data_IF_061598631628
#
_entry.id   IF_061598631628
#
_cell.length_a   1.000
_cell.length_b   1.000
_cell.length_c   1.000
_cell.angle_alpha   90.00
_cell.angle_beta   90.00
_cell.angle_gamma   90.00
#
_symmetry.space_group_name_H-M   'P 1'
#
loop_
_entity.id
_entity.type
_entity.pdbx_description
1 polymer ?
#
# COMPACT_ATOMS: atom_id res chain seq x y z
N UNK A 1 -17.85 32.03 -17.45
CA UNK A 1 -16.80 30.70 -17.55
C UNK A 1 -15.39 30.56 -16.39
N UNK A 2 -14.93 31.87 -16.11
CA UNK A 2 -13.90 32.04 -14.82
C UNK A 2 -14.45 31.32 -13.77
N UNK A 3 -15.26 31.07 -12.94
CA UNK A 3 -16.16 30.58 -11.82
C UNK A 3 -16.07 29.31 -11.73
N UNK A 4 -16.60 28.45 -12.67
CA UNK A 4 -16.64 27.18 -12.80
C UNK A 4 -15.20 26.75 -13.04
N UNK A 5 -14.17 27.42 -13.74
CA UNK A 5 -12.91 26.66 -13.57
C UNK A 5 -12.14 27.34 -11.77
N UNK A 6 -12.53 27.72 -11.12
CA UNK A 6 -12.47 28.63 -9.96
C UNK A 6 -12.81 27.70 -8.84
N UNK A 7 -14.02 27.16 -9.13
CA UNK A 7 -14.79 25.77 -8.25
C UNK A 7 -14.06 24.43 -8.63
N UNK A 8 -13.68 24.21 -10.11
CA UNK A 8 -13.02 22.77 -10.28
C UNK A 8 -11.98 22.93 -9.75
N UNK A 9 -10.92 23.56 -9.65
CA UNK A 9 -9.69 23.96 -9.19
C UNK A 9 -9.58 23.54 -7.76
N UNK A 10 -10.33 24.52 -7.05
CA UNK A 10 -10.42 24.22 -5.49
C UNK A 10 -11.23 23.15 -4.90
N UNK A 11 -12.07 22.50 -6.16
CA UNK A 11 -12.58 21.15 -5.10
C UNK A 11 -11.73 20.05 -5.46
N UNK A 12 -10.66 20.01 -6.40
CA UNK A 12 -9.64 19.17 -6.64
C UNK A 12 -8.45 19.61 -5.73
N UNK A 13 -8.09 20.84 -5.26
CA UNK A 13 -6.95 21.09 -4.48
C UNK A 13 -7.37 20.90 -2.88
N UNK A 14 -8.83 20.80 -2.49
CA UNK A 14 -8.93 20.27 -1.35
C UNK A 14 -9.41 19.21 -0.86
N UNK A 15 -9.96 18.82 -2.22
CA UNK A 15 -10.21 16.77 -1.75
C UNK A 15 -8.78 16.13 -2.28
N UNK A 16 -7.85 16.45 -2.37
CA UNK A 16 -6.79 15.42 -2.98
C UNK A 16 -5.93 15.84 -1.13
N UNK A 17 -5.98 16.41 -0.42
CA UNK A 17 -5.13 16.44 0.77
C UNK A 17 -6.12 15.39 1.95
N UNK A 18 -7.43 15.67 1.64
CA UNK A 18 -8.45 15.59 2.54
C UNK A 18 -8.43 13.55 1.90
N UNK A 19 -8.68 13.09 0.89
CA UNK A 19 -8.24 11.52 0.45
C UNK A 19 -6.81 11.46 0.69
N UNK A 20 -6.01 11.87 0.40
CA UNK A 20 -4.40 11.50 1.19
C UNK A 20 -4.33 11.53 2.85
N UNK A 21 -4.80 12.67 3.28
CA UNK A 21 -5.31 12.08 4.86
C UNK A 21 -5.84 10.52 5.34
N UNK A 22 -6.99 10.61 4.35
CA UNK A 22 -8.21 9.61 4.56
C UNK A 22 -7.16 8.37 4.57
N UNK A 23 -6.24 8.33 3.52
CA UNK A 23 -5.53 6.74 2.82
C UNK A 23 -4.54 6.59 4.08
N UNK A 24 -3.99 8.04 3.80
CA UNK A 24 -2.70 7.42 5.74
C UNK A 24 -3.66 6.80 6.50
N UNK A 25 -4.74 7.73 7.18
CA UNK A 25 -5.30 6.89 8.40
C UNK A 25 -5.57 5.83 8.21
N UNK A 26 -6.88 5.12 6.99
CA UNK A 26 -6.78 3.80 6.88
C UNK A 26 -5.74 2.95 6.83
N UNK A 27 -5.06 3.33 5.82
CA UNK A 27 -3.69 2.28 5.83
C UNK A 27 -2.99 2.21 6.86
N UNK A 28 -2.56 3.21 7.78
CA UNK A 28 -1.99 3.01 9.43
C UNK A 28 -3.22 2.29 10.33
N UNK A 29 -3.98 2.30 10.17
CA UNK A 29 -5.29 1.56 10.89
C UNK A 29 -5.34 -0.05 10.80
N UNK A 30 -4.96 -0.79 9.81
CA UNK A 30 -4.42 -2.04 9.17
C UNK A 30 -2.96 -2.35 9.96
N UNK A 31 -2.15 -1.72 10.39
CA UNK A 31 -0.94 -2.08 11.45
C UNK A 31 -0.91 -2.25 12.53
N UNK A 32 -0.44 -3.33 13.32
CA UNK A 32 -0.35 -2.97 14.81
C UNK A 32 0.26 -1.82 15.70
N UNK A 33 -0.36 -1.38 16.48
CA UNK A 33 -0.15 -0.13 17.00
C UNK A 33 1.18 0.20 17.45
N UNK A 34 2.04 -0.63 17.75
CA UNK A 34 3.35 0.24 17.99
C UNK A 34 4.30 0.64 16.63
N UNK A 35 3.90 -0.27 15.88
CA UNK A 35 4.47 0.24 14.71
C UNK A 35 3.34 1.28 13.99
N UNK A 36 2.84 1.92 14.35
CA UNK A 36 1.40 2.87 13.47
C UNK A 36 2.28 4.10 13.64
N UNK A 37 2.77 4.69 14.29
CA UNK A 37 3.52 6.39 14.70
C UNK A 37 4.82 5.93 13.23
N UNK A 38 5.45 4.92 12.84
CA UNK A 38 6.31 4.61 12.11
C UNK A 38 5.82 4.81 10.37
N UNK A 39 4.74 3.68 10.38
CA UNK A 39 4.25 3.24 9.24
C UNK A 39 3.35 4.71 8.96
N UNK A 40 2.98 5.84 9.91
CA UNK A 40 2.45 6.60 9.54
C UNK A 40 3.20 7.79 8.82
N UNK A 41 4.58 7.96 9.61
CA UNK A 41 5.30 8.98 8.77
C UNK A 41 6.16 8.44 7.45
N UNK A 42 6.02 7.20 7.52
CA UNK A 42 6.23 7.01 6.15
C UNK A 42 5.29 6.74 4.77
N UNK A 43 3.86 6.82 5.50
CA UNK A 43 2.68 6.82 4.46
C UNK A 43 2.50 8.64 4.17
N UNK A 44 2.74 9.23 5.11
CA UNK A 44 2.61 10.76 5.07
C UNK A 44 3.71 11.41 4.00
N UNK A 45 4.94 10.65 3.70
CA UNK A 45 5.60 11.32 2.67
C UNK A 45 5.11 10.78 1.53
N UNK A 46 4.66 9.72 1.23
CA UNK A 46 4.09 9.16 -0.20
C UNK A 46 2.70 10.39 -1.21
N UNK A 47 2.79 10.21 -2.52
CA UNK A 47 2.10 10.97 -3.08
C UNK A 47 0.45 9.93 -3.25
N UNK A 48 -0.04 10.61 -3.50
CA UNK A 48 -2.02 10.23 -3.32
C UNK A 48 -1.45 8.68 -4.48
N UNK A 49 -1.42 8.68 -5.32
CA UNK A 49 -1.41 7.75 -6.33
C UNK A 49 -0.04 6.20 -5.90
N UNK A 50 0.54 6.28 -5.02
CA UNK A 50 1.40 5.58 -4.26
C UNK A 50 0.38 4.95 -3.02
N UNK A 51 -0.21 5.99 -2.37
CA UNK A 51 -1.17 5.27 -1.55
C UNK A 51 -1.89 4.50 -2.06
N UNK A 52 -2.78 4.48 -3.06
CA UNK A 52 -4.01 4.32 -3.76
C UNK A 52 -3.48 2.51 -4.23
N UNK A 53 -2.33 2.49 -5.03
CA UNK A 53 -1.55 1.77 -4.91
C UNK A 53 -1.80 0.41 -3.93
N UNK A 54 -1.01 0.83 -2.79
CA UNK A 54 -0.82 0.35 -1.40
C UNK A 54 -2.10 -0.26 -1.17
N UNK A 55 -3.10 0.54 -0.77
CA UNK A 55 -4.47 0.01 -0.70
C UNK A 55 -4.90 -0.38 -1.65
N UNK A 56 -5.34 -0.87 -2.82
CA UNK A 56 -5.31 -1.56 -4.00
C UNK A 56 -4.72 -3.26 -3.64
N UNK A 57 -3.78 -3.23 -3.35
CA UNK A 57 -3.09 -4.34 -3.29
C UNK A 57 -3.40 -5.01 -1.08
N UNK A 58 -3.53 -4.02 -0.49
CA UNK A 58 -4.36 -4.18 0.33
C UNK A 58 -6.15 -4.81 0.87
N UNK A 59 -6.58 -4.55 -0.36
CA UNK A 59 -7.80 -4.62 -1.04
C UNK A 59 -8.18 -5.71 -1.78
N UNK A 60 -7.68 -5.82 -2.43
CA UNK A 60 -7.43 -7.17 -3.12
C UNK A 60 -6.85 -8.35 -2.43
N UNK A 61 -5.99 -8.31 -1.34
CA UNK A 61 -5.55 -9.20 -0.04
C UNK A 61 -7.09 -9.59 0.42
N UNK A 62 -7.33 -8.43 1.10
CA UNK A 62 -8.93 -9.03 2.44
C UNK A 62 -9.51 -9.85 1.36
N UNK A 63 -10.06 -9.61 -0.61
CA UNK A 63 -10.72 -10.08 -0.93
C UNK A 63 -10.71 -11.36 -1.29
N UNK A 64 -9.40 -11.43 -1.55
CA UNK A 64 -9.09 -13.10 -2.21
C UNK A 64 -8.46 -14.21 -0.53
N UNK A 65 -8.57 -13.45 0.80
CA UNK A 65 -8.32 -14.23 1.36
C UNK A 65 -9.68 -14.20 2.44
N UNK A 66 -10.22 -15.33 3.22
CA UNK A 66 -11.03 -15.38 3.79
C UNK A 66 -10.19 -15.17 5.40
N UNK A 67 -9.05 -15.14 5.29
CA UNK A 67 -8.08 -15.49 6.53
C UNK A 67 -7.08 -14.15 6.80
N UNK A 68 -6.86 -13.04 7.49
CA UNK A 68 -6.15 -11.77 7.90
C UNK A 68 -4.85 -11.99 7.09
N UNK A 69 -4.36 -11.38 5.81
CA UNK A 69 -2.78 -10.71 5.61
C UNK A 69 -2.15 -11.53 6.36
N UNK A 70 -0.26 -12.13 6.11
CA UNK A 70 -0.87 -13.17 5.83
C UNK A 70 0.28 -14.69 6.80
N UNK A 71 0.08 -15.49 6.83
CA UNK A 71 0.78 -16.32 7.47
C UNK A 71 1.93 -16.57 6.60
N UNK A 72 3.69 -17.04 6.94
CA UNK A 72 4.38 -17.30 6.00
C UNK A 72 4.60 -16.43 4.73
N UNK A 73 6.28 -16.01 4.31
CA UNK A 73 6.75 -15.11 3.11
C UNK A 73 6.18 -16.07 1.93
N UNK A 74 6.22 -17.22 2.04
CA UNK A 74 5.81 -17.72 1.06
C UNK A 74 4.71 -17.17 0.53
N UNK A 75 3.34 -17.47 1.28
CA UNK A 75 2.17 -17.09 0.58
C UNK A 75 2.27 -15.44 0.14
N UNK A 76 2.79 -14.52 1.17
CA UNK A 76 2.89 -13.04 0.68
C UNK A 76 3.19 -12.90 -0.54
N UNK A 77 4.42 -13.97 -1.13
CA UNK A 77 5.21 -13.65 -2.44
C UNK A 77 3.92 -14.09 -3.22
N UNK A 78 3.16 -15.25 -2.94
CA UNK A 78 2.26 -15.58 -4.00
C UNK A 78 1.31 -14.56 -4.46
N UNK A 79 0.88 -13.61 -3.11
CA UNK A 79 -0.07 -12.51 -3.87
C UNK A 79 0.23 -11.84 -3.95
N UNK A 80 1.82 -10.62 -3.44
CA UNK A 80 2.30 -10.14 -4.80
C UNK A 80 2.44 -10.37 -6.10
N UNK A 81 2.86 -11.90 -6.61
CA UNK A 81 2.83 -12.05 -7.92
C UNK A 81 1.53 -12.55 -8.72
N UNK A 82 0.52 -12.72 -7.75
CA UNK A 82 -0.96 -12.56 -8.12
C UNK A 82 -1.50 -11.14 -8.57
N UNK A 83 -1.12 -10.16 -7.48
CA UNK A 83 -1.51 -8.81 -7.74
C UNK A 83 -0.95 -8.07 -8.89
N UNK A 84 0.36 -8.20 -9.18
CA UNK A 84 0.86 -8.16 -9.85
C UNK A 84 0.73 -8.51 -11.32
N UNK A 85 0.21 -9.86 -11.64
CA UNK A 85 -0.06 -10.64 -12.43
C UNK A 85 -1.66 -9.91 -13.51
N UNK A 86 -2.52 -9.57 -12.48
CA UNK A 86 -3.85 -8.84 -12.35
C UNK A 86 -3.89 -7.75 -12.72
N UNK A 87 -2.75 -7.14 -11.97
CA UNK A 87 -2.43 -5.64 -12.47
C UNK A 87 -2.25 -5.15 -13.98
N UNK A 88 -1.24 -6.07 -14.57
CA UNK A 88 -0.18 -5.98 -15.38
C UNK A 88 -1.60 -6.71 -16.57
N UNK A 89 -2.37 -7.65 -16.31
CA UNK A 89 -2.97 -7.84 -17.46
C UNK A 89 -3.98 -7.35 -18.39
N UNK A 90 -3.29 -7.09 -19.78
CA UNK A 90 -4.24 -6.51 -20.61
C UNK A 90 -3.20 -5.13 -21.10
N UNK A 91 -1.91 -4.73 -19.95
CA UNK A 91 -1.43 -3.59 -19.85
C UNK A 91 0.24 -4.62 -21.07
N UNK A 92 0.15 -3.73 -22.49
CA UNK A 92 1.22 -3.64 -23.54
C UNK A 92 2.49 -3.42 -22.81
N UNK A 93 2.94 -2.46 -21.89
CA UNK A 93 3.91 -2.19 -21.12
C UNK A 93 3.51 -1.83 -19.91
N UNK A 94 4.60 -2.34 -19.06
CA UNK A 94 3.97 -1.64 -17.31
C UNK A 94 4.45 -0.09 -17.56
N UNK A 95 3.62 0.08 -16.39
CA UNK A 95 3.68 2.04 -16.06
C UNK A 95 5.33 2.32 -15.52
N UNK A 96 6.24 3.25 -15.96
CA UNK A 96 7.05 3.59 -16.00
C UNK A 96 7.36 3.03 -14.57
N UNK A 97 6.68 3.49 -13.27
CA UNK A 97 6.93 3.90 -11.95
C UNK A 97 6.48 2.64 -11.12
N UNK A 98 6.22 1.56 -12.23
CA UNK A 98 5.49 -0.45 -11.32
C UNK A 98 6.81 -0.11 -10.42
N UNK A 99 7.96 -0.41 -10.99
CA UNK A 99 9.06 -0.61 -10.31
C UNK A 99 9.63 -0.28 -8.47
N UNK A 100 9.36 1.01 -8.18
CA UNK A 100 9.18 2.09 -7.60
C UNK A 100 7.80 1.81 -6.71
N UNK A 101 7.10 1.68 -7.40
CA UNK A 101 5.71 1.14 -6.50
C UNK A 101 5.85 -0.16 -6.00
N UNK A 102 6.53 -0.88 -6.08
CA UNK A 102 6.82 -2.32 -5.85
C UNK A 102 8.08 -2.40 -4.46
N UNK A 103 8.83 -1.34 -4.90
CA UNK A 103 9.67 -1.22 -3.56
C UNK A 103 9.01 -0.33 -2.34
N UNK A 104 7.88 0.21 -2.74
CA UNK A 104 7.10 0.98 -1.80
C UNK A 104 6.57 -0.01 -0.85
N UNK A 105 5.50 -1.17 -1.87
CA UNK A 105 4.72 -2.07 -1.11
C UNK A 105 5.53 -2.82 -0.73
N UNK A 106 6.79 -3.44 -0.71
CA UNK A 106 8.19 -4.09 0.36
C UNK A 106 8.40 -3.21 1.32
N UNK A 107 8.62 -2.56 1.26
CA UNK A 107 8.81 -1.16 3.21
C UNK A 107 7.56 -1.37 3.35
N UNK A 108 6.19 -1.25 3.06
CA UNK A 108 5.46 -0.94 3.79
C UNK A 108 5.16 -1.94 4.06
N UNK A 109 5.06 -3.41 3.86
CA UNK A 109 5.31 -4.85 4.11
C UNK A 109 5.95 -5.06 5.52
N UNK A 110 7.37 -4.41 5.15
CA UNK A 110 8.25 -4.75 6.22
C UNK A 110 8.07 -3.63 7.55
N UNK A 111 7.55 -2.68 7.29
CA UNK A 111 7.14 -1.55 8.47
C UNK A 111 6.32 -1.94 9.02
N UNK A 112 5.06 -2.83 8.59
CA UNK A 112 3.64 -2.76 8.95
C UNK A 112 3.85 -4.56 9.57
N UNK A 113 4.58 -5.38 9.89
CA UNK A 113 5.12 -6.07 10.53
C UNK A 113 3.78 -7.49 9.90
N UNK A 114 3.30 -7.04 8.49
CA UNK A 114 2.47 -7.67 7.92
C UNK A 114 3.15 -9.17 7.61
N UNK A 115 4.63 -9.54 7.46
CA UNK A 115 5.75 -10.02 7.64
C UNK A 115 5.52 -11.26 9.05
N UNK A 116 5.34 -12.32 8.32
CA UNK A 116 5.63 -13.34 9.50
C UNK A 116 7.41 -13.15 10.28
N UNK A 117 7.66 -13.50 11.33
CA UNK A 117 8.84 -12.66 11.82
C UNK A 117 9.84 -13.98 11.33
N UNK A 118 10.75 -13.57 10.21
CA UNK A 118 11.75 -14.58 9.65
C UNK A 118 11.93 -15.23 11.39
N UNK A 119 12.29 -16.51 11.24
CA UNK A 119 12.57 -17.73 12.56
C UNK A 119 14.45 -17.20 12.28
N UNK A 120 14.84 -16.60 13.42
CA UNK A 120 16.16 -16.29 13.30
C UNK A 120 16.39 -17.56 14.17
N UNK A 121 17.17 -18.51 13.03
CA UNK A 121 18.21 -20.27 13.10
C UNK A 121 18.72 -19.76 14.84
N UNK A 122 17.87 -19.76 15.82
CA UNK A 122 18.98 -19.67 17.02
C UNK A 122 19.89 -21.27 16.95
N UNK A 123 20.87 -20.04 17.21
CA UNK A 123 22.58 -20.40 16.71
C UNK A 123 22.66 -21.56 18.24
N UNK A 124 22.06 -23.12 17.69
CA UNK A 124 22.02 -24.17 18.88
C UNK A 124 23.41 -24.38 19.46
N UNK A 125 23.77 -23.24 21.28
CA UNK A 125 25.24 -23.75 21.57
C UNK A 125 25.05 -25.03 22.05
#
# INVERSE_FOLDING_TARGET
MAIAAKFLVWFNTTRRPAVHAALVAALSSCVDGPLQSKIQGFLTGLSCDELEFLAEFLGASILESSVPLPGSRAQLAERIAQFQRVRLCGCTRPPADQDHKMILLLEFLCQSGLQAPVPLRARRV
#
